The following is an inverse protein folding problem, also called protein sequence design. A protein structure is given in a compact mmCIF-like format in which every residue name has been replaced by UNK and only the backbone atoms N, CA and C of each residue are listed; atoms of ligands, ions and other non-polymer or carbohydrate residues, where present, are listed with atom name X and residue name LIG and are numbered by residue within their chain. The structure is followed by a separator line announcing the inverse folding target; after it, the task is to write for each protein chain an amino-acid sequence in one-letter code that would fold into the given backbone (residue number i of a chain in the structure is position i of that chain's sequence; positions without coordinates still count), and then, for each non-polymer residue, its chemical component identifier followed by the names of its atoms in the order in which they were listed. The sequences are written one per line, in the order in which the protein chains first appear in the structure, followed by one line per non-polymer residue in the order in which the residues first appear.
data_IF_585504238287
#
_entry.id   IF_585504238287
#
_cell.length_a   1.000
_cell.length_b   1.000
_cell.length_c   1.000
_cell.angle_alpha   90.00
_cell.angle_beta   90.00
_cell.angle_gamma   90.00
#
_symmetry.space_group_name_H-M   'P 1'
#
loop_
_entity.id
_entity.type
_entity.pdbx_description
1 polymer ?
#
# COMPACT_ATOMS: atom_id res chain seq x y z
N UNK A 1 -31.13 -51.56 -13.55
CA UNK A 1 -31.97 -50.68 -12.72
C UNK A 1 -31.60 -50.79 -11.27
N UNK A 2 -30.95 -49.27 -11.45
CA UNK A 2 -30.05 -49.16 -10.13
C UNK A 2 -30.98 -47.65 -10.01
N UNK A 3 -31.88 -48.02 -8.58
CA UNK A 3 -32.94 -47.02 -7.78
C UNK A 3 -31.73 -46.27 -7.04
N UNK A 4 -31.15 -45.15 -7.20
CA UNK A 4 -31.16 -44.35 -5.68
C UNK A 4 -32.10 -43.45 -5.27
N UNK A 5 -32.27 -43.82 -4.04
CA UNK A 5 -32.61 -42.99 -2.64
C UNK A 5 -31.89 -41.94 -2.44
N UNK A 6 -33.02 -40.65 -2.93
CA UNK A 6 -32.41 -39.34 -2.17
C UNK A 6 -33.11 -39.38 -0.53
N UNK A 7 -32.42 -39.38 0.45
CA UNK A 7 -32.72 -39.20 1.52
C UNK A 7 -33.16 -37.57 1.76
N UNK A 8 -33.72 -36.93 2.02
CA UNK A 8 -33.72 -35.31 2.02
C UNK A 8 -34.11 -34.98 3.42
N UNK A 9 -32.69 -34.55 4.11
CA UNK A 9 -32.77 -34.48 5.76
C UNK A 9 -33.44 -32.80 5.84
N UNK A 10 -34.36 -32.57 6.00
CA UNK A 10 -35.15 -31.51 6.91
C UNK A 10 -34.73 -30.87 8.01
N UNK A 11 -33.87 -30.43 8.63
CA UNK A 11 -33.18 -29.65 9.58
C UNK A 11 -34.32 -28.12 10.23
N UNK A 12 -35.19 -28.43 10.81
CA UNK A 12 -35.85 -27.45 11.51
C UNK A 12 -34.89 -26.40 12.48
N UNK A 13 -33.93 -25.55 11.96
CA UNK A 13 -33.09 -24.28 12.71
C UNK A 13 -34.01 -23.77 13.51
N UNK A 14 -34.58 -23.63 14.60
CA UNK A 14 -34.98 -23.06 15.56
C UNK A 14 -34.07 -21.60 15.55
N UNK A 15 -34.61 -20.22 14.58
CA UNK A 15 -33.94 -19.34 14.76
C UNK A 15 -34.43 -18.36 16.01
N UNK A 16 -33.47 -17.82 16.70
CA UNK A 16 -33.45 -17.41 17.88
C UNK A 16 -33.69 -15.63 17.63
N UNK A 17 -34.63 -15.31 18.29
CA UNK A 17 -35.54 -13.90 17.66
C UNK A 17 -34.15 -12.97 18.77
N UNK A 18 -33.59 -12.21 17.43
CA UNK A 18 -32.81 -11.17 17.33
C UNK A 18 -31.77 -11.26 16.62
N UNK A 19 -32.16 -11.84 15.31
CA UNK A 19 -31.71 -10.62 13.92
C UNK A 19 -31.98 -9.27 13.78
N UNK A 20 -30.81 -8.88 14.50
CA UNK A 20 -30.15 -7.60 13.52
C UNK A 20 -30.06 -8.06 12.29
N UNK A 21 -31.16 -7.64 11.67
CA UNK A 21 -31.13 -7.34 10.02
C UNK A 21 -29.85 -6.34 10.19
N UNK A 22 -28.74 -6.61 9.65
CA UNK A 22 -27.70 -6.12 9.32
C UNK A 22 -28.05 -6.15 7.69
N UNK A 23 -28.69 -5.11 7.52
CA UNK A 23 -28.80 -5.28 6.21
C UNK A 23 -27.76 -5.41 5.50
N UNK A 24 -27.84 -6.98 4.69
CA UNK A 24 -26.35 -6.95 3.89
C UNK A 24 -26.40 -6.30 2.77
N UNK A 25 -25.05 -5.52 3.11
CA UNK A 25 -24.46 -4.42 2.04
C UNK A 25 -25.18 -4.83 0.73
N UNK A 26 -26.22 -4.10 0.33
CA UNK A 26 -26.49 -4.15 -1.00
C UNK A 26 -25.29 -4.43 -1.49
N UNK A 27 -25.31 -5.51 -2.72
CA UNK A 27 -24.18 -5.88 -3.40
C UNK A 27 -24.55 -4.73 -4.59
N UNK A 28 -23.42 -3.69 -4.10
CA UNK A 28 -23.45 -2.93 -5.64
C UNK A 28 -22.49 -3.48 -6.52
N UNK A 29 -22.98 -3.99 -7.29
CA UNK A 29 -23.03 -4.39 -8.45
C UNK A 29 -21.89 -3.01 -8.99
N UNK A 30 -20.43 -2.57 -8.26
CA UNK A 30 -19.42 -1.72 -9.05
C UNK A 30 -18.93 -2.64 -10.05
N UNK A 31 -19.53 -2.62 -11.09
CA UNK A 31 -19.28 -2.87 -12.26
C UNK A 31 -18.00 -1.64 -12.10
N UNK A 32 -17.10 -2.26 -13.09
CA UNK A 32 -15.80 -1.96 -13.17
C UNK A 32 -15.08 -2.16 -11.75
N UNK A 33 -14.53 -3.58 -11.13
CA UNK A 33 -13.55 -4.25 -11.18
C UNK A 33 -12.27 -3.22 -11.62
N UNK A 34 -11.41 -2.63 -10.49
CA UNK A 34 -10.31 -1.62 -11.11
C UNK A 34 -9.79 -2.33 -12.26
N UNK A 35 -9.84 -2.24 -13.32
CA UNK A 35 -9.17 -2.81 -14.64
C UNK A 35 -7.59 -3.09 -13.98
N UNK A 36 -7.14 -4.30 -13.99
CA UNK A 36 -5.84 -4.71 -14.07
C UNK A 36 -5.40 -3.60 -15.23
N UNK A 37 -4.57 -2.45 -14.97
CA UNK A 37 -4.01 -1.58 -16.09
C UNK A 37 -3.26 -2.50 -16.92
N UNK A 38 -3.35 -2.67 -18.11
CA UNK A 38 -2.00 -3.06 -18.90
C UNK A 38 -1.03 -2.02 -19.34
N UNK A 39 -1.41 -0.84 -18.78
CA UNK A 39 -0.10 0.12 -18.41
C UNK A 39 0.55 -0.01 -17.14
N UNK A 40 0.50 -1.33 -16.51
CA UNK A 40 1.24 -1.42 -15.34
C UNK A 40 2.19 -2.04 -16.18
N UNK A 41 3.60 -2.12 -15.50
CA UNK A 41 4.91 -2.46 -16.11
C UNK A 41 4.62 -3.52 -16.41
N UNK A 42 4.29 -4.64 -15.68
CA UNK A 42 3.68 -6.11 -16.06
C UNK A 42 2.75 -6.46 -15.68
N UNK A 43 1.90 -7.17 -17.13
CA UNK A 43 0.88 -7.75 -16.93
C UNK A 43 0.97 -9.06 -17.42
N UNK A 44 0.61 -10.23 -16.58
CA UNK A 44 0.49 -11.23 -16.30
C UNK A 44 -0.89 -12.07 -16.52
N UNK A 45 -0.69 -13.12 -17.35
CA UNK A 45 -1.97 -13.78 -17.66
C UNK A 45 -1.55 -15.19 -17.86
N UNK A 46 -2.48 -15.97 -16.83
CA UNK A 46 -1.77 -17.52 -16.62
C UNK A 46 -2.59 -18.43 -17.91
N UNK A 47 -1.45 -18.59 -18.69
CA UNK A 47 -2.08 -20.00 -19.85
C UNK A 47 -1.64 -21.30 -19.03
N UNK A 48 -2.19 -22.64 -19.24
CA UNK A 48 -2.10 -23.53 -18.59
C UNK A 48 -0.58 -24.03 -18.29
N UNK A 49 0.40 -23.60 -19.00
CA UNK A 49 1.89 -23.81 -18.93
C UNK A 49 2.65 -22.94 -18.87
N UNK A 50 3.10 -21.81 -18.32
CA UNK A 50 3.95 -20.66 -18.48
C UNK A 50 5.69 -21.20 -18.04
N UNK A 51 6.27 -20.96 -18.88
CA UNK A 51 7.53 -21.39 -18.83
C UNK A 51 8.26 -20.76 -18.04
N UNK A 52 9.17 -20.32 -16.93
CA UNK A 52 10.38 -19.47 -15.97
C UNK A 52 10.32 -18.04 -16.99
N UNK A 53 9.45 -17.48 -17.05
CA UNK A 53 9.43 -15.95 -17.71
C UNK A 53 9.64 -15.08 -16.54
N UNK A 54 11.23 -15.04 -16.41
CA UNK A 54 11.76 -13.47 -15.80
C UNK A 54 11.56 -12.20 -16.34
N UNK A 55 11.11 -11.25 -15.52
CA UNK A 55 10.79 -9.85 -15.98
C UNK A 55 11.84 -9.24 -15.26
N UNK A 56 12.62 -8.41 -15.99
CA UNK A 56 13.65 -7.42 -15.32
C UNK A 56 13.40 -6.24 -15.22
N UNK A 57 13.57 -5.38 -13.82
CA UNK A 57 13.26 -3.71 -13.57
C UNK A 57 14.52 -3.06 -13.35
N UNK A 58 14.20 -1.94 -12.83
CA UNK A 58 15.61 -1.23 -12.33
C UNK A 58 16.31 -1.70 -10.85
N UNK A 59 17.31 -1.89 -10.48
CA UNK A 59 17.75 -2.34 -9.37
C UNK A 59 16.93 -1.31 -8.19
N UNK A 60 16.70 -2.24 -7.08
CA UNK A 60 15.87 -1.77 -6.41
C UNK A 60 17.02 -1.16 -5.45
N UNK A 61 16.31 0.08 -4.83
CA UNK A 61 16.56 0.98 -3.67
C UNK A 61 15.75 0.77 -2.26
N UNK A 62 16.21 1.36 -0.54
CA UNK A 62 15.67 1.41 0.05
C UNK A 62 14.77 2.49 -0.39
N UNK A 63 13.67 2.53 0.45
CA UNK A 63 11.89 2.75 0.10
C UNK A 63 11.18 2.61 -1.23
N UNK A 64 11.65 1.57 -2.38
CA UNK A 64 11.37 1.31 -3.24
C UNK A 64 10.18 0.51 -2.84
N UNK A 65 9.10 0.58 -4.03
CA UNK A 65 7.79 -0.20 -3.06
C UNK A 65 7.41 -1.06 -4.58
N UNK A 66 7.06 -2.40 -4.63
CA UNK A 66 6.42 -2.98 -5.38
C UNK A 66 4.77 -3.52 -5.23
N UNK A 67 3.92 -2.89 -6.23
CA UNK A 67 2.53 -3.31 -6.14
C UNK A 67 2.31 -4.18 -6.80
N UNK A 68 1.12 -5.38 -6.05
CA UNK A 68 0.43 -6.23 -7.08
C UNK A 68 -1.02 -6.36 -7.04
N UNK A 69 -1.33 -6.21 -7.90
CA UNK A 69 -2.80 -6.46 -7.67
C UNK A 69 -3.36 -7.39 -8.91
N UNK A 70 -4.26 -8.72 -8.24
CA UNK A 70 -4.10 -9.84 -8.87
C UNK A 70 -5.79 -10.60 -8.47
N UNK A 71 -6.11 -10.71 -9.59
CA UNK A 71 -7.45 -11.53 -9.44
C UNK A 71 -7.31 -12.90 -10.04
N UNK A 72 -8.38 -13.92 -9.42
CA UNK A 72 -8.76 -15.17 -10.32
C UNK A 72 -10.20 -15.28 -9.98
N UNK A 73 -10.32 -16.41 -11.25
CA UNK A 73 -11.91 -16.67 -11.41
C UNK A 73 -11.77 -18.03 -10.33
N UNK A 74 -11.19 -19.09 -9.76
CA UNK A 74 -11.57 -19.88 -9.29
C UNK A 74 -9.81 -21.05 -8.78
N UNK A 75 -10.32 -21.50 -8.27
CA UNK A 75 -8.77 -22.42 -8.05
C UNK A 75 -9.28 -23.89 -7.56
N UNK A 76 -8.69 -24.95 -7.77
CA UNK A 76 -9.16 -26.27 -7.64
C UNK A 76 -9.30 -27.06 -6.61
N UNK A 77 -10.60 -26.77 -6.26
CA UNK A 77 -11.97 -27.34 -5.04
C UNK A 77 -11.54 -29.17 -4.82
N UNK A 78 -10.66 -29.33 -5.26
CA UNK A 78 -10.71 -31.11 -4.58
C UNK A 78 -10.58 -30.63 -3.22
N UNK A 79 -12.20 -30.80 -2.54
CA UNK A 79 -12.50 -30.61 -1.17
C UNK A 79 -11.42 -31.02 0.13
N UNK A 80 -10.07 -31.69 -0.50
CA UNK A 80 -9.01 -32.05 0.79
C UNK A 80 -7.88 -31.52 0.59
N UNK A 81 -7.80 -30.00 -0.23
CA UNK A 81 -6.58 -29.31 -0.19
C UNK A 81 -6.16 -28.13 -0.49
N UNK A 82 -6.87 -27.02 0.14
CA UNK A 82 -6.83 -26.07 0.00
C UNK A 82 -5.55 -25.46 -0.40
N UNK A 83 -4.54 -26.00 0.09
CA UNK A 83 -3.18 -25.73 0.48
C UNK A 83 -2.45 -25.85 -1.03
N UNK A 84 -3.09 -26.41 -2.32
CA UNK A 84 -2.73 -26.71 -3.51
C UNK A 84 -2.40 -25.64 -4.21
N UNK A 85 -3.49 -24.43 -3.84
CA UNK A 85 -3.58 -23.15 -4.67
C UNK A 85 -2.31 -22.49 -4.40
N UNK A 86 -1.37 -22.41 -4.90
CA UNK A 86 -0.46 -21.34 -4.69
C UNK A 86 0.23 -20.10 -5.82
N UNK A 87 0.39 -18.84 -5.18
CA UNK A 87 0.95 -17.91 -6.24
C UNK A 87 2.31 -17.72 -5.88
N UNK A 88 3.35 -17.57 -6.32
CA UNK A 88 4.52 -17.27 -5.94
C UNK A 88 5.02 -16.22 -6.95
N UNK A 89 5.58 -15.42 -6.04
CA UNK A 89 7.32 -14.34 -6.83
C UNK A 89 7.83 -14.06 -5.99
N UNK A 90 8.88 -14.56 -6.92
CA UNK A 90 10.52 -14.64 -5.87
C UNK A 90 11.16 -13.31 -7.07
N UNK A 91 12.11 -12.55 -5.95
CA UNK A 91 12.54 -11.52 -6.53
C UNK A 91 13.70 -12.24 -6.40
N UNK A 92 14.35 -11.86 -7.38
CA UNK A 92 16.10 -12.14 -7.79
C UNK A 92 17.24 -11.28 -8.18
N UNK A 93 18.29 -11.60 -7.81
CA UNK A 93 19.17 -10.77 -8.39
C UNK A 93 19.67 -10.81 -10.10
N UNK A 94 20.85 -10.60 -10.27
CA UNK A 94 21.33 -10.11 -11.36
C UNK A 94 21.57 -11.65 -12.04
N UNK A 95 22.09 -12.61 -10.99
CA UNK A 95 21.98 -14.23 -11.36
C UNK A 95 21.39 -14.93 -11.14
N UNK A 96 19.96 -14.35 -11.64
CA UNK A 96 18.56 -15.07 -10.82
C UNK A 96 18.50 -16.17 -9.92
N UNK A 97 19.55 -15.32 -8.52
CA UNK A 97 19.37 -16.52 -7.68
C UNK A 97 18.21 -15.62 -7.08
N UNK A 98 16.99 -16.58 -6.00
CA UNK A 98 16.21 -15.71 -5.13
C UNK A 98 16.57 -15.30 -3.75
N UNK A 99 16.46 -13.56 -3.67
CA UNK A 99 16.63 -13.21 -1.96
C UNK A 99 15.09 -13.31 -1.51
N UNK A 100 14.18 -12.90 -1.88
CA UNK A 100 13.24 -12.39 -1.12
C UNK A 100 11.85 -13.39 -2.10
N UNK A 101 11.03 -14.51 -1.21
CA UNK A 101 9.58 -14.77 -2.04
C UNK A 101 8.29 -14.42 -0.93
N UNK A 102 7.65 -13.94 -2.05
CA UNK A 102 6.12 -13.67 -1.36
C UNK A 102 5.32 -15.07 -1.90
N UNK A 103 4.63 -15.70 -1.53
CA UNK A 103 3.78 -16.91 -1.21
C UNK A 103 2.41 -16.63 -0.91
N UNK A 104 1.28 -16.96 -1.71
CA UNK A 104 0.19 -17.03 -1.87
C UNK A 104 -0.62 -18.31 -1.89
N UNK A 105 -1.49 -18.11 -0.83
CA UNK A 105 -1.95 -19.33 -0.78
C UNK A 105 -3.72 -18.74 -0.63
N UNK A 106 -4.66 -18.65 -2.09
CA UNK A 106 -5.70 -18.55 -2.00
C UNK A 106 -6.79 -19.16 -0.99
N UNK A 107 -6.64 -20.22 -1.31
CA UNK A 107 -7.34 -21.36 -0.77
C UNK A 107 -7.21 -21.38 0.79
N UNK A 108 -6.31 -21.22 1.36
CA UNK A 108 -6.27 -20.74 3.10
C UNK A 108 -6.79 -19.70 3.67
N UNK A 109 -6.83 -18.67 2.36
CA UNK A 109 -6.63 -17.47 2.51
C UNK A 109 -5.63 -16.63 3.52
N UNK A 110 -4.05 -17.31 2.85
CA UNK A 110 -2.47 -16.99 3.77
C UNK A 110 -2.01 -16.63 2.89
N UNK A 111 -0.94 -15.29 3.27
CA UNK A 111 0.02 -15.46 2.47
C UNK A 111 1.73 -15.71 3.42
N UNK A 112 2.67 -15.49 2.57
CA UNK A 112 3.97 -15.74 3.36
C UNK A 112 5.12 -15.23 2.96
N UNK A 113 6.03 -14.43 3.74
CA UNK A 113 7.22 -13.54 3.17
C UNK A 113 8.56 -14.41 3.66
N UNK A 114 9.11 -14.49 3.01
CA UNK A 114 10.43 -15.44 2.78
C UNK A 114 11.61 -14.53 2.62
N UNK A 115 12.46 -14.53 3.42
CA UNK A 115 14.09 -14.50 2.85
C UNK A 115 14.59 -15.75 2.72
N UNK A 116 15.21 -16.23 1.62
CA UNK A 116 16.17 -17.42 1.24
C UNK A 116 16.47 -18.43 2.83
N UNK A 117 17.31 -17.68 2.94
CA UNK A 117 18.29 -17.47 4.27
C UNK A 117 17.51 -17.64 5.59
N UNK A 118 16.18 -17.80 5.93
CA UNK A 118 15.30 -17.73 7.16
C UNK A 118 13.95 -18.64 7.32
N UNK A 119 13.49 -18.04 8.31
CA UNK A 119 11.79 -18.85 8.25
C UNK A 119 10.77 -17.88 7.49
N UNK A 120 10.05 -18.22 6.57
CA UNK A 120 8.91 -17.90 6.52
C UNK A 120 8.06 -17.42 7.55
N UNK A 121 7.70 -16.05 7.12
CA UNK A 121 6.47 -15.08 8.29
C UNK A 121 5.08 -15.28 7.65
N UNK A 122 4.31 -16.55 8.15
CA UNK A 122 2.98 -16.31 7.40
C UNK A 122 1.93 -15.07 8.24
N UNK A 123 1.00 -14.75 7.54
CA UNK A 123 -0.13 -14.43 8.16
C UNK A 123 -1.81 -14.66 7.44
N UNK A 124 -2.85 -14.34 7.83
CA UNK A 124 -3.80 -14.83 7.08
C UNK A 124 -4.51 -13.36 6.51
N UNK A 125 -5.24 -13.18 5.39
CA UNK A 125 -6.11 -12.30 5.17
C UNK A 125 -7.81 -12.91 5.09
N UNK A 126 -8.63 -11.68 4.85
CA UNK A 126 -10.06 -12.06 4.98
C UNK A 126 -10.12 -13.59 3.83
N UNK A 127 -10.31 -14.01 3.81
CA UNK A 127 -11.23 -15.23 3.11
C UNK A 127 -12.13 -15.04 2.14
N UNK A 128 -12.41 -14.72 0.76
CA UNK A 128 -13.12 -13.97 -0.08
C UNK A 128 -13.71 -15.16 -0.81
N UNK A 129 -14.69 -15.13 -0.27
CA UNK A 129 -15.48 -16.28 -1.75
C UNK A 129 -15.86 -15.92 -2.75
N UNK A 130 -16.39 -14.69 -3.20
CA UNK A 130 -16.95 -14.02 -3.92
C UNK A 130 -15.93 -13.31 -4.82
N UNK A 131 -15.31 -12.22 -3.76
CA UNK A 131 -14.82 -11.07 -4.66
C UNK A 131 -12.80 -11.65 -4.38
N UNK A 132 -12.23 -12.35 -5.20
CA UNK A 132 -11.09 -12.99 -5.59
C UNK A 132 -10.09 -11.71 -6.02
N UNK A 133 -10.07 -10.77 -5.49
CA UNK A 133 -9.51 -9.23 -5.81
C UNK A 133 -8.53 -9.45 -4.99
N UNK A 134 -7.32 -9.01 -5.17
CA UNK A 134 -6.16 -8.72 -4.24
C UNK A 134 -5.52 -7.62 -4.19
N UNK A 135 -4.87 -6.98 -3.45
CA UNK A 135 -4.00 -5.77 -3.41
C UNK A 135 -3.18 -5.94 -2.63
N UNK A 136 -1.70 -6.22 -2.87
CA UNK A 136 -0.52 -6.44 -2.02
C UNK A 136 0.57 -5.31 -1.83
N UNK A 137 1.30 -4.64 -1.33
CA UNK A 137 1.98 -3.57 -1.52
C UNK A 137 3.41 -4.07 -0.81
N UNK A 138 4.73 -4.53 -1.48
CA UNK A 138 5.60 -4.97 -1.01
C UNK A 138 6.73 -2.75 -0.69
N UNK A 139 6.98 -3.29 0.72
CA UNK A 139 8.11 -1.86 0.61
C UNK A 139 9.58 -2.58 1.15
N UNK A 140 10.38 -2.01 0.57
CA UNK A 140 11.51 -2.23 0.48
C UNK A 140 12.81 -1.27 1.21
N UNK A 141 12.87 -1.45 2.46
CA UNK A 141 13.15 -0.43 3.57
C UNK A 141 14.59 -0.96 4.27
N UNK A 142 15.55 0.32 4.80
CA UNK A 142 16.76 -0.26 5.67
C UNK A 142 16.04 -1.17 7.07
N UNK A 143 15.00 -1.01 7.31
CA UNK A 143 14.48 -1.28 8.27
C UNK A 143 14.06 -2.59 8.19
N UNK A 144 14.21 -3.81 7.18
CA UNK A 144 12.77 -3.90 6.37
C UNK A 144 12.03 -4.40 5.33
N UNK A 145 11.79 -5.75 4.58
CA UNK A 145 10.40 -5.83 3.72
C UNK A 145 9.09 -5.93 4.33
N UNK A 146 8.55 -5.54 4.28
CA UNK A 146 7.24 -4.70 4.65
C UNK A 146 6.28 -5.88 3.90
N UNK A 147 4.98 -6.76 4.16
CA UNK A 147 4.33 -6.66 2.81
C UNK A 147 2.77 -6.29 3.91
N UNK A 148 2.45 -5.66 3.10
CA UNK A 148 0.81 -4.56 3.23
C UNK A 148 -0.29 -5.65 2.31
N UNK A 149 -1.52 -5.72 2.94
CA UNK A 149 -2.74 -5.95 2.13
C UNK A 149 -3.69 -5.05 2.29
N UNK A 150 -4.35 -4.42 1.14
CA UNK A 150 -5.00 -3.49 1.45
C UNK A 150 -4.87 -2.33 2.23
N UNK A 151 -3.66 -1.83 2.28
CA UNK A 151 -2.89 -0.94 2.99
C UNK A 151 -2.65 -1.06 4.14
N UNK A 152 -3.15 -2.21 4.87
CA UNK A 152 -2.96 -2.76 6.47
C UNK A 152 -1.57 -3.54 6.40
N UNK A 153 -0.36 -3.04 6.91
CA UNK A 153 0.76 -3.94 7.75
C UNK A 153 0.12 -5.13 7.93
N UNK A 154 1.20 -6.44 7.51
CA UNK A 154 1.35 -7.76 7.90
C UNK A 154 2.00 -8.62 8.36
N UNK A 155 3.20 -8.53 7.18
CA UNK A 155 4.61 -9.25 7.64
C UNK A 155 5.74 -8.14 7.65
N UNK A 156 6.87 -8.74 8.17
CA UNK A 156 7.66 -7.71 8.41
C UNK A 156 9.55 -8.59 7.87
N UNK A 157 10.29 -8.83 7.17
CA UNK A 157 11.43 -10.04 6.78
C UNK A 157 12.77 -8.64 7.23
N UNK A 158 13.27 -9.25 7.38
CA UNK A 158 15.01 -8.50 7.88
C UNK A 158 16.03 -8.83 7.51
N UNK A 159 16.22 -10.44 7.44
CA UNK A 159 17.40 -11.31 6.82
C UNK A 159 18.20 -10.56 5.76
N UNK A 160 17.13 -10.32 4.28
CA UNK A 160 17.45 -10.10 3.26
C UNK A 160 17.88 -8.61 3.29
N UNK A 161 18.02 -7.75 4.15
CA UNK A 161 17.94 -6.19 3.92
C UNK A 161 18.64 -6.04 3.12
N UNK A 162 20.11 -6.58 3.70
CA UNK A 162 21.41 -5.89 2.90
C UNK A 162 21.34 -6.75 1.59
N UNK A 163 20.75 -7.02 0.84
CA UNK A 163 20.43 -7.72 -0.21
C UNK A 163 19.51 -7.02 -1.32
N UNK A 164 18.66 -5.88 -0.69
CA UNK A 164 17.17 -5.56 -1.36
C UNK A 164 18.16 -4.86 -2.62
N UNK A 165 19.24 -3.67 -2.55
CA UNK A 165 20.00 -3.37 -3.68
C UNK A 165 20.58 -4.40 -4.42
N UNK A 166 20.53 -5.68 -4.44
CA UNK A 166 20.74 -6.39 -5.63
C UNK A 166 19.66 -7.09 -6.44
N UNK A 167 18.46 -6.49 -5.73
CA UNK A 167 17.12 -7.21 -6.52
C UNK A 167 17.01 -6.25 -7.80
N UNK A 168 16.64 -6.90 -8.87
CA UNK A 168 16.38 -6.63 -10.54
C UNK A 168 15.79 -7.11 -11.14
N UNK A 169 15.22 -8.16 -10.73
CA UNK A 169 13.90 -9.18 -11.03
C UNK A 169 13.01 -9.86 -10.61
N UNK A 170 11.85 -9.91 -11.33
CA UNK A 170 11.36 -11.16 -10.57
C UNK A 170 10.82 -12.06 -11.60
N UNK A 171 10.48 -13.60 -11.08
CA UNK A 171 9.62 -14.42 -11.40
C UNK A 171 8.30 -14.71 -10.97
N UNK A 172 7.20 -15.23 -11.74
CA UNK A 172 6.44 -15.80 -10.95
C UNK A 172 5.88 -17.10 -11.22
N UNK A 173 5.36 -17.98 -10.16
CA UNK A 173 4.99 -19.39 -10.53
C UNK A 173 3.66 -19.66 -9.78
N UNK A 174 2.27 -19.91 -10.76
CA UNK A 174 1.23 -20.43 -10.35
C UNK A 174 0.62 -21.50 -10.34
N UNK A 175 -0.05 -22.63 -9.53
CA UNK A 175 -0.52 -23.74 -8.95
C UNK A 175 -2.04 -23.50 -8.79
N UNK A 176 -2.38 -24.46 -9.02
CA UNK A 176 -3.78 -25.01 -9.54
C UNK A 176 -5.02 -23.51 -9.29
N UNK A 177 -4.87 -22.64 -9.94
CA UNK A 177 -5.55 -21.29 -9.94
C UNK A 177 -5.80 -20.80 -11.24
N UNK A 178 -6.70 -20.80 -11.47
CA UNK A 178 -7.77 -20.48 -12.89
C UNK A 178 -7.72 -19.45 -13.02
N UNK A 179 -7.69 -18.95 -14.48
CA UNK A 179 -8.17 -17.27 -15.03
C UNK A 179 -7.16 -16.45 -14.11
N UNK A 180 -6.00 -16.78 -13.58
CA UNK A 180 -5.85 -15.86 -13.10
C UNK A 180 -4.70 -14.78 -13.39
N UNK A 181 -5.07 -13.38 -13.33
CA UNK A 181 -4.51 -12.06 -13.68
C UNK A 181 -3.93 -11.16 -13.03
N UNK A 182 -2.60 -10.94 -12.96
CA UNK A 182 -1.94 -9.86 -12.13
C UNK A 182 -1.33 -9.06 -12.98
N UNK A 183 -1.30 -7.69 -12.49
CA UNK A 183 -0.23 -6.85 -12.41
C UNK A 183 0.72 -6.35 -11.23
N UNK A 184 1.67 -6.53 -11.77
CA UNK A 184 2.82 -5.60 -11.12
C UNK A 184 3.43 -4.50 -11.34
N UNK A 185 3.49 -3.17 -10.66
CA UNK A 185 3.74 -1.67 -10.74
C UNK A 185 4.92 -1.72 -9.75
N UNK A 186 6.08 -1.50 -10.37
CA UNK A 186 7.39 -1.20 -9.58
C UNK A 186 7.26 0.54 -9.76
N UNK A 187 7.58 0.94 -8.29
CA UNK A 187 7.28 2.49 -8.58
C UNK A 187 8.46 3.48 -9.25
N UNK A 188 8.48 4.16 -10.19
CA UNK A 188 9.18 5.02 -11.41
C UNK A 188 10.18 5.48 -10.64
N UNK A 189 11.19 5.75 -10.99
CA UNK A 189 12.19 5.90 -10.45
C UNK A 189 12.16 7.51 -10.01
N UNK A 190 11.59 8.35 -10.81
CA UNK A 190 11.15 9.70 -10.76
C UNK A 190 10.35 10.04 -9.73
N UNK A 191 8.90 8.83 -9.15
CA UNK A 191 8.55 8.81 -7.46
C UNK A 191 9.18 8.60 -6.73
N UNK A 192 10.38 8.17 -6.63
CA UNK A 192 11.11 7.70 -5.55
C UNK A 192 11.40 8.46 -4.07
N UNK A 193 11.33 8.19 -3.23
CA UNK A 193 11.96 9.22 -2.05
C UNK A 193 13.38 8.72 -1.64
N UNK A 194 14.28 9.56 -2.15
CA UNK A 194 15.82 9.07 -1.34
C UNK A 194 16.34 9.17 -0.71
N UNK A 195 16.83 7.84 -0.06
CA UNK A 195 17.14 7.41 1.56
C UNK A 195 17.54 8.28 2.44
N UNK A 196 18.07 9.89 1.96
CA UNK A 196 18.34 10.74 2.54
C UNK A 196 17.57 11.69 2.55
N UNK A 197 16.16 11.17 2.39
CA UNK A 197 14.89 11.61 2.99
C UNK A 197 14.95 13.07 2.22
N UNK A 198 15.42 13.79 1.37
CA UNK A 198 15.05 15.02 0.83
C UNK A 198 15.45 15.10 -0.95
N UNK A 199 14.31 15.41 -1.23
CA UNK A 199 13.56 16.14 -2.61
C UNK A 199 14.09 17.64 -3.19
N UNK A 200 14.94 17.86 -4.41
CA UNK A 200 15.33 18.85 -4.63
C UNK A 200 14.84 18.72 -6.01
N UNK A 201 13.45 19.03 -6.40
CA UNK A 201 12.44 19.37 -7.31
C UNK A 201 11.44 20.44 -7.53
N UNK A 202 11.35 21.65 -8.00
CA UNK A 202 10.36 22.56 -7.83
C UNK A 202 9.00 22.25 -7.96
N UNK A 203 7.89 22.65 -7.60
CA UNK A 203 6.70 22.50 -6.92
C UNK A 203 5.77 23.73 -7.76
N UNK A 204 5.66 23.79 -9.33
CA UNK A 204 4.96 24.86 -9.38
C UNK A 204 3.36 25.29 -8.70
N UNK A 205 2.90 26.62 -8.88
CA UNK A 205 1.65 26.94 -8.20
C UNK A 205 0.88 26.14 -8.81
N UNK A 206 -0.46 25.65 -8.34
CA UNK A 206 -1.85 25.21 -8.79
C UNK A 206 -1.41 23.91 -8.79
N UNK A 207 -0.11 23.33 -8.26
CA UNK A 207 0.21 21.41 -8.59
C UNK A 207 -0.38 21.23 -6.80
N UNK A 208 -0.49 20.12 -6.73
CA UNK A 208 -0.34 18.90 -5.43
C UNK A 208 0.75 17.77 -5.48
N UNK A 209 1.68 18.16 -3.97
CA UNK A 209 2.20 17.07 -3.86
C UNK A 209 1.54 15.98 -3.05
N UNK A 210 1.72 14.59 -3.30
CA UNK A 210 1.09 13.48 -3.41
C UNK A 210 2.30 12.94 -2.47
N UNK A 211 2.42 12.19 -1.04
CA UNK A 211 3.57 11.87 -0.45
C UNK A 211 2.78 10.67 0.36
N UNK A 212 2.80 9.41 -0.09
CA UNK A 212 2.89 8.08 0.73
C UNK A 212 4.12 7.75 1.70
N UNK A 213 3.38 7.30 2.95
CA UNK A 213 4.67 6.54 3.87
C UNK A 213 3.90 5.49 4.81
N UNK A 214 4.74 5.28 5.48
CA UNK A 214 4.68 4.29 6.57
C UNK A 214 5.09 4.67 7.66
N UNK A 215 4.14 5.25 9.07
CA UNK A 215 4.94 5.24 10.11
C UNK A 215 5.71 4.83 10.74
N UNK A 216 5.95 3.50 10.50
CA UNK A 216 6.59 2.22 11.39
C UNK A 216 6.66 2.38 13.01
N UNK A 217 6.02 2.25 13.55
CA UNK A 217 5.52 2.67 14.89
C UNK A 217 5.06 3.98 15.31
N UNK A 218 4.60 4.50 16.54
CA UNK A 218 4.05 6.08 16.75
C UNK A 218 5.31 6.31 16.62
N UNK A 219 4.57 7.70 15.89
CA UNK A 219 5.88 8.85 16.01
C UNK A 219 5.60 10.00 15.51
N UNK A 220 6.28 10.97 15.33
CA UNK A 220 5.78 12.39 15.00
C UNK A 220 6.90 12.22 13.87
N UNK A 221 5.85 12.60 12.43
CA UNK A 221 6.59 12.62 10.91
C UNK A 221 6.76 14.29 10.59
N UNK A 222 7.17 14.62 10.04
CA UNK A 222 7.53 15.92 9.49
C UNK A 222 7.85 15.93 8.22
N UNK A 223 6.92 16.77 7.50
CA UNK A 223 7.16 16.97 5.93
C UNK A 223 7.21 18.61 5.46
N UNK A 224 8.82 18.90 5.47
CA UNK A 224 8.96 20.12 5.37
C UNK A 224 8.86 20.89 3.81
N UNK A 225 8.19 21.62 3.42
CA UNK A 225 8.51 22.47 2.31
C UNK A 225 9.14 23.92 1.93
N UNK A 226 10.30 23.58 1.85
CA UNK A 226 11.16 24.92 1.49
C UNK A 226 12.05 25.29 0.09
N UNK A 227 11.63 26.82 0.33
CA UNK A 227 12.93 27.43 -1.15
C UNK A 227 13.98 27.04 -1.40
N UNK A 228 14.51 27.06 -2.72
CA UNK A 228 16.09 26.63 -3.61
C UNK A 228 16.82 27.23 -2.43
N UNK A 229 16.77 28.26 -1.54
CA UNK A 229 17.94 28.40 -0.13
C UNK A 229 18.20 27.48 0.98
N UNK A 230 16.84 26.21 0.98
CA UNK A 230 16.64 25.96 2.36
C UNK A 230 15.87 26.27 3.39
N UNK A 231 15.35 27.86 2.89
CA UNK A 231 14.54 27.90 4.09
C UNK A 231 12.49 27.56 3.92
N UNK A 232 12.25 27.07 5.25
CA UNK A 232 11.03 25.65 5.10
C UNK A 232 9.90 27.40 4.96
N UNK A 233 9.45 26.99 4.23
CA UNK A 233 8.14 27.68 4.54
C UNK A 233 6.64 27.19 5.36
N UNK A 234 6.50 25.63 4.73
CA UNK A 234 5.86 25.11 5.88
C UNK A 234 6.23 23.92 6.05
N UNK A 235 5.46 23.26 7.55
CA UNK A 235 5.91 22.59 8.01
C UNK A 235 4.25 21.21 8.40
N UNK A 236 4.26 20.52 7.69
CA UNK A 236 3.18 19.24 8.09
C UNK A 236 3.39 18.48 9.12
N UNK A 237 3.05 18.11 9.83
CA UNK A 237 3.37 17.30 10.85
C UNK A 237 1.93 16.62 11.14
N UNK A 238 2.64 15.32 11.13
CA UNK A 238 1.22 13.79 11.33
C UNK A 238 1.73 13.62 13.11
N UNK A 239 1.47 13.42 13.63
CA UNK A 239 1.45 13.09 15.28
C UNK A 239 0.44 12.11 15.28
N UNK A 240 1.60 10.98 15.41
CA UNK A 240 0.87 9.29 15.40
C UNK A 240 0.71 9.55 17.00
N UNK A 241 1.42 9.79 18.08
CA UNK A 241 1.25 10.42 19.67
C UNK A 241 -0.25 10.82 20.06
N UNK A 242 -0.61 11.84 19.33
CA UNK A 242 -2.05 12.57 19.69
C UNK A 242 -2.77 12.17 18.47
N UNK A 243 -2.56 11.63 17.27
CA UNK A 243 -3.68 11.18 16.05
C UNK A 243 -4.26 12.60 15.39
N UNK A 244 -3.29 13.69 15.72
CA UNK A 244 -3.49 15.13 14.59
C UNK A 244 -2.71 15.65 13.93
N UNK A 245 -2.95 15.62 12.63
CA UNK A 245 -2.31 16.55 11.73
C UNK A 245 -2.13 17.92 12.05
N UNK A 246 -1.09 18.75 12.36
CA UNK A 246 -0.45 20.21 12.42
C UNK A 246 0.26 20.40 11.08
N UNK A 247 -0.06 21.86 10.85
CA UNK A 247 0.87 22.69 10.19
C UNK A 247 1.52 24.22 10.72
N UNK A 248 2.77 24.24 10.06
CA UNK A 248 2.47 25.73 10.59
C UNK A 248 3.63 26.62 9.91
N UNK A 249 3.05 27.67 9.25
CA UNK A 249 3.98 28.56 8.42
C UNK A 249 5.16 29.05 9.00
N UNK A 250 6.39 28.65 8.53
CA UNK A 250 7.47 29.16 9.42
C UNK A 250 7.77 30.60 9.25
N UNK A 251 7.94 31.47 10.38
CA UNK A 251 8.42 32.79 10.24
C UNK A 251 6.71 33.83 10.78
N UNK A 252 5.74 32.69 10.01
CA UNK A 252 4.18 33.29 10.41
C UNK A 252 3.69 32.93 11.62
N UNK A 253 3.50 31.70 11.70
CA UNK A 253 2.90 30.94 12.86
C UNK A 253 3.64 30.55 14.38
N UNK A 254 3.41 31.23 15.46
CA UNK A 254 4.48 30.87 16.84
C UNK A 254 4.14 29.89 17.09
N UNK A 255 3.15 28.91 16.40
CA UNK A 255 2.80 27.88 16.99
C UNK A 255 2.20 26.73 15.93
N UNK A 256 2.00 25.39 16.18
CA UNK A 256 1.83 24.63 15.23
C UNK A 256 -0.28 24.55 15.65
N UNK A 257 -0.88 24.70 14.21
CA UNK A 257 -1.95 25.01 14.06
C UNK A 257 -2.78 23.37 13.67
N UNK A 258 -3.67 22.75 14.47
CA UNK A 258 -4.51 22.12 14.12
C UNK A 258 -5.13 21.77 12.99
N UNK A 259 -4.92 20.97 12.35
CA UNK A 259 -5.58 20.56 10.68
C UNK A 259 -6.62 19.30 10.88
N UNK A 260 -5.99 18.20 10.53
CA UNK A 260 -7.08 17.29 10.83
C UNK A 260 -6.88 16.03 11.72
N UNK A 261 -8.40 15.85 12.26
CA UNK A 261 -7.65 15.16 13.72
C UNK A 261 -8.26 13.90 13.41
N UNK A 262 -7.16 12.73 13.05
CA UNK A 262 -7.29 11.12 13.13
C UNK A 262 -7.24 10.42 14.35
N UNK A 263 -6.94 10.69 15.31
CA UNK A 263 -6.92 10.01 16.29
C UNK A 263 -8.53 8.57 16.83
N UNK A 264 -9.16 9.32 16.29
CA UNK A 264 -10.49 8.17 16.14
C UNK A 264 -10.46 7.02 15.25
N UNK A 265 -9.94 7.82 14.16
CA UNK A 265 -9.73 6.83 12.61
C UNK A 265 -8.77 5.17 12.87
N UNK A 266 -8.91 4.40 12.09
CA UNK A 266 -8.13 3.22 12.03
C UNK A 266 -6.48 3.97 11.91
N UNK A 267 -6.08 5.01 10.87
CA UNK A 267 -5.26 5.15 10.94
C UNK A 267 -4.21 5.39 11.88
N UNK A 268 -4.99 6.00 12.79
CA UNK A 268 -3.75 6.13 14.28
C UNK A 268 -3.68 4.71 15.36
N UNK A 269 -5.28 3.92 15.22
CA UNK A 269 -4.89 2.81 15.90
C UNK A 269 -4.21 1.50 15.37
N UNK A 270 -4.54 1.64 14.24
CA UNK A 270 -3.44 0.09 12.94
C UNK A 270 -2.41 1.06 12.48
N UNK A 271 -1.56 -0.36 12.00
CA UNK A 271 -0.41 0.38 11.65
C UNK A 271 -0.73 -0.16 9.89
N UNK A 272 -0.77 1.08 9.60
CA UNK A 272 -1.03 1.27 8.20
C UNK A 272 -0.85 2.14 7.00
N UNK A 273 -0.50 1.97 5.70
CA UNK A 273 -0.15 2.99 4.80
C UNK A 273 -0.82 4.12 4.80
N UNK A 274 -0.42 5.51 5.26
CA UNK A 274 -0.75 7.21 5.25
C UNK A 274 -0.32 7.37 4.02
N UNK A 275 -1.31 8.43 3.47
CA UNK A 275 -0.96 9.06 2.38
C UNK A 275 -1.89 10.49 2.66
N UNK A 276 -0.62 11.65 2.65
CA UNK A 276 -1.22 12.83 2.80
C UNK A 276 -1.01 14.00 1.21
N UNK A 277 -1.92 14.65 0.72
CA UNK A 277 -1.93 15.51 0.07
C UNK A 277 -1.87 17.15 0.21
N UNK A 278 -0.51 17.91 -0.40
CA UNK A 278 0.00 19.42 0.07
C UNK A 278 -0.43 19.57 -1.63
N UNK A 279 -2.06 20.62 -1.58
CA UNK A 279 -2.04 21.21 -2.63
C UNK A 279 -1.34 23.17 -2.56
N UNK A 280 -0.80 23.46 -3.57
CA UNK A 280 0.32 24.51 -3.13
C UNK A 280 -0.32 25.80 -4.52
N UNK A 281 -1.00 26.75 -3.88
CA UNK A 281 -2.11 27.50 -4.53
C UNK A 281 -1.80 29.12 -4.34
N UNK A 282 -1.90 29.99 -5.14
CA UNK A 282 -1.67 31.57 -4.84
C UNK A 282 -2.19 31.67 -3.49
N UNK A 283 -1.61 32.13 -2.35
CA UNK A 283 -1.61 32.65 -0.95
C UNK A 283 -1.73 31.65 -0.34
N UNK A 284 -2.24 30.11 -0.77
CA UNK A 284 -2.70 29.46 0.41
C UNK A 284 -2.09 27.70 0.31
N UNK A 285 -2.58 27.22 1.20
CA UNK A 285 -1.92 25.60 1.12
C UNK A 285 -3.06 24.93 1.44
N UNK A 286 -3.49 23.97 0.55
CA UNK A 286 -4.37 23.04 0.81
C UNK A 286 -3.63 21.45 1.49
N UNK A 287 -4.11 21.43 2.67
CA UNK A 287 -3.44 20.10 3.11
C UNK A 287 -4.74 18.75 3.33
N UNK A 288 -4.65 17.94 3.04
CA UNK A 288 -5.48 16.72 2.96
C UNK A 288 -4.46 15.45 3.27
N UNK A 289 -5.43 14.68 4.33
CA UNK A 289 -4.69 13.26 4.61
C UNK A 289 -5.90 12.29 4.49
N UNK A 290 -5.48 11.03 3.68
CA UNK A 290 -6.12 9.88 3.55
C UNK A 290 -6.97 9.14 4.90
N UNK A 291 -7.74 9.61 5.12
CA UNK A 291 -8.36 8.72 6.15
C UNK A 291 -9.27 7.51 5.84
N UNK A 292 -8.80 6.03 6.55
CA UNK A 292 -9.79 4.89 6.11
C UNK A 292 -10.77 5.11 7.27
N UNK A 293 -11.86 5.64 6.39
CA UNK A 293 -12.99 5.41 7.62
C UNK A 293 -14.14 3.72 7.34
N UNK A 294 -14.41 3.05 7.98
CA UNK A 294 -14.55 1.46 8.00
C UNK A 294 -15.64 0.85 7.04
N UNK A 295 -15.35 2.21 6.05
CA UNK A 295 -16.35 1.33 4.46
C UNK A 295 -16.43 2.40 3.59
N UNK A 296 -15.87 1.78 2.33
CA UNK A 296 -16.36 1.88 1.15
C UNK A 296 -16.09 3.44 0.52
N UNK A 297 -15.67 4.28 1.07
CA UNK A 297 -15.36 5.59 0.97
C UNK A 297 -14.10 6.17 1.32
N UNK A 298 -13.07 6.61 0.79
CA UNK A 298 -11.54 6.91 1.28
C UNK A 298 -12.30 8.60 1.41
N UNK A 299 -12.66 9.03 3.17
CA UNK A 299 -12.67 10.65 3.06
C UNK A 299 -11.29 11.34 3.27
N UNK A 300 -11.42 12.40 2.35
CA UNK A 300 -10.32 12.97 2.46
C UNK A 300 -10.43 14.07 3.74
N UNK A 301 -9.85 14.04 4.32
CA UNK A 301 -10.10 15.52 5.65
C UNK A 301 -8.94 16.52 5.69
N UNK A 302 -9.32 17.56 5.23
CA UNK A 302 -8.04 18.70 4.98
C UNK A 302 -8.42 20.03 5.91
N UNK A 303 -7.54 21.10 6.00
CA UNK A 303 -7.84 22.54 5.99
C UNK A 303 -6.92 23.08 4.87
N UNK A 304 -7.45 24.10 4.77
CA UNK A 304 -6.61 25.50 4.06
C UNK A 304 -5.88 26.40 4.81
N UNK A 305 -4.86 26.72 4.28
CA UNK A 305 -3.91 27.56 5.47
C UNK A 305 -3.60 28.47 4.56
N UNK A 306 -4.33 30.07 4.93
CA UNK A 306 -3.70 31.02 3.98
C UNK A 306 -2.23 31.67 4.45
N UNK A 307 -1.62 31.85 3.39
CA UNK A 307 -0.14 32.34 3.75
C UNK A 307 0.41 33.39 2.58
N UNK A 308 0.83 34.56 2.75
CA UNK A 308 1.48 34.82 1.38
C UNK A 308 2.85 33.79 1.06
N UNK A 309 3.01 33.33 -0.14
CA UNK A 309 4.08 32.91 -0.12
C UNK A 309 5.22 34.12 0.11
N UNK A 310 5.91 33.98 1.00
CA UNK A 310 7.35 34.96 0.90
C UNK A 310 8.24 35.07 -0.26
N UNK A 311 7.68 34.42 -1.39
CA UNK A 311 8.00 34.07 -2.72
C UNK A 311 7.05 33.42 -3.59
N UNK A 312 6.38 33.80 -4.82
CA UNK A 312 5.30 32.71 -5.66
C UNK A 312 6.18 31.54 -6.10
N UNK A 313 7.44 31.79 -6.28
CA UNK A 313 7.71 31.03 -7.53
C UNK A 313 8.98 29.59 -6.92
N UNK A 314 8.74 29.50 -5.25
CA UNK A 314 10.02 29.26 -4.94
C UNK A 314 10.15 27.18 -3.95
N UNK A 315 8.85 27.54 -3.80
CA UNK A 315 8.86 25.75 -3.17
C UNK A 315 9.68 24.71 -4.30
N UNK A 316 11.36 24.53 -3.76
CA UNK A 316 11.96 23.92 -4.40
C UNK A 316 12.43 22.55 -4.06
N UNK A 317 12.22 22.47 -2.62
CA UNK A 317 12.81 21.20 -1.80
C UNK A 317 11.68 20.78 -0.55
N UNK A 318 11.49 19.09 -1.15
CA UNK A 318 10.74 18.82 0.46
C UNK A 318 11.74 17.90 1.08
N UNK A 319 11.25 18.73 2.40
CA UNK A 319 12.76 17.18 3.37
C UNK A 319 11.64 16.77 3.92
N UNK A 320 11.63 15.27 4.54
CA UNK A 320 11.21 14.33 5.44
C UNK A 320 11.74 14.34 6.36
N UNK A 321 10.72 14.07 7.41
CA UNK A 321 11.62 13.38 8.91
C UNK A 321 10.53 12.61 9.62
N UNK A 322 11.13 12.04 10.61
CA UNK A 322 10.09 11.10 11.55
C UNK A 322 11.17 11.63 13.03
N UNK A 323 10.73 11.49 14.04
CA UNK A 323 11.30 11.10 15.03
C UNK A 323 11.99 10.02 15.40
N UNK A 324 11.35 8.82 15.18
CA UNK A 324 12.16 7.76 15.55
C UNK A 324 13.07 7.20 14.06
N UNK A 325 13.37 7.53 13.65
CA UNK A 325 13.94 7.39 12.24
C UNK A 325 13.44 6.30 11.58
N UNK A 326 12.46 5.79 11.72
CA UNK A 326 11.91 4.62 11.51
C UNK A 326 10.69 5.19 10.70
N UNK A 327 9.78 5.60 10.49
CA UNK A 327 8.91 6.44 9.13
C UNK A 327 9.59 5.79 7.98
N UNK A 328 8.60 5.50 7.01
CA UNK A 328 8.77 4.70 5.63
C UNK A 328 8.42 5.63 4.56
N UNK A 329 9.09 6.64 3.93
CA UNK A 329 8.65 7.58 2.83
C UNK A 329 8.57 7.00 1.91
N UNK A 330 7.92 6.46 0.85
CA UNK A 330 8.23 5.78 -0.32
C UNK A 330 7.52 6.10 -1.57
N UNK A 331 6.54 7.19 -1.72
CA UNK A 331 6.37 7.69 -2.91
C UNK A 331 6.22 9.42 -2.99
N UNK A 332 6.16 9.89 -3.87
CA UNK A 332 5.92 11.28 -3.79
C UNK A 332 5.20 11.35 -5.32
N UNK A 333 4.61 12.12 -5.68
CA UNK A 333 3.94 12.65 -6.99
C UNK A 333 3.26 13.76 -6.93
N UNK A 334 3.66 14.70 -8.01
CA UNK A 334 3.37 15.48 -8.29
C UNK A 334 2.60 16.02 -9.74
N UNK A 335 1.59 16.34 -8.95
CA UNK A 335 0.12 16.76 -10.27
C UNK A 335 -0.38 17.82 -9.96
N UNK A 336 -0.62 18.58 -11.45
CA UNK A 336 -1.57 19.33 -11.59
C UNK A 336 -2.94 19.64 -10.73
N UNK A 337 -3.00 20.38 -9.84
CA UNK A 337 -4.23 20.59 -8.71
C UNK A 337 -5.58 20.45 -9.19
#
# INVERSE_FOLDING_TARGET
MLRIAITIYSFCALVSDKMVVEAMPSVSYVNELRPISQDDDYYLISGRVQNKVIRSFHRLEFNDSIKIRMKHYSYSQTLCDKTQCIIIFNFLDEHEDEIVRLTINPGTAEFSLLCVSDKAITAAFPNNTYNKYYEFLLLFSNIGIMLFYNEYFKVKVQHCINQITNITSFQHIIAETFDFEASLEVRAENARIPGNWHVVESIPADHKVIIKYYPNEKSIITIQLADRNGITALNVIIDYTTGILYTRRMRLDNENKQCVNFGSTPQFTTQMLGKVEIGIFPQQYKITMQINERSQLITADGCLIYGHHLSPYDIQQIIFDSTNKRAVFYAYYIYQA
#
